data_IF_389951249232
#
_entry.id   IF_389951249232
#
_cell.length_a   1.000
_cell.length_b   1.000
_cell.length_c   1.000
_cell.angle_alpha   90.00
_cell.angle_beta   90.00
_cell.angle_gamma   90.00
#
_symmetry.space_group_name_H-M   'P 1'
#
loop_
_entity.id
_entity.type
_entity.pdbx_description
1 polymer ?
#
# COMPACT_ATOMS: atom_id res chain seq x y z
N UNK A 1 56.24 44.40 10.16
CA UNK A 1 57.04 42.66 9.58
C UNK A 1 56.04 42.18 11.55
N UNK A 2 55.50 41.81 10.67
CA UNK A 2 54.59 40.26 10.15
C UNK A 2 55.09 39.25 11.58
N UNK A 3 54.56 38.72 12.53
CA UNK A 3 52.98 37.87 12.57
C UNK A 3 53.54 36.59 12.89
N UNK A 4 52.67 36.02 13.87
CA UNK A 4 52.54 34.83 14.65
C UNK A 4 51.72 34.85 15.99
N UNK A 5 50.20 34.98 15.78
CA UNK A 5 49.44 34.91 16.87
C UNK A 5 49.36 33.54 16.65
N UNK A 6 49.55 32.79 17.71
CA UNK A 6 48.83 31.63 17.84
C UNK A 6 47.44 31.06 18.32
N UNK A 7 46.67 29.98 17.47
CA UNK A 7 45.10 30.25 17.49
C UNK A 7 45.22 29.10 18.66
N UNK A 8 44.66 29.73 19.64
CA UNK A 8 43.76 28.97 20.86
C UNK A 8 42.36 28.85 20.27
N UNK A 9 41.59 27.58 19.76
CA UNK A 9 40.53 27.79 19.53
C UNK A 9 39.44 27.19 20.61
N UNK A 10 38.50 28.02 21.29
CA UNK A 10 38.14 28.31 22.03
C UNK A 10 36.87 27.20 21.45
N UNK A 11 36.63 26.08 22.12
CA UNK A 11 35.87 24.96 22.19
C UNK A 11 34.22 25.44 21.63
N UNK A 12 33.41 25.67 20.41
CA UNK A 12 32.14 26.11 20.54
C UNK A 12 31.63 24.80 20.64
N UNK A 13 30.70 24.22 21.29
CA UNK A 13 30.20 22.78 21.69
C UNK A 13 29.31 22.77 20.33
N UNK A 14 29.12 21.54 19.59
CA UNK A 14 28.39 21.79 18.30
C UNK A 14 27.08 21.56 19.16
N UNK A 15 26.09 22.41 18.00
CA UNK A 15 24.39 22.57 18.24
C UNK A 15 24.36 21.16 17.95
N UNK A 16 23.67 20.26 19.25
CA UNK A 16 23.39 19.14 18.93
C UNK A 16 22.02 19.37 18.02
N UNK A 17 21.81 19.59 17.04
CA UNK A 17 20.49 19.05 16.49
C UNK A 17 19.71 18.39 17.57
N UNK A 18 18.85 18.64 18.10
CA UNK A 18 18.03 17.51 18.89
C UNK A 18 16.93 17.29 17.81
N UNK A 19 17.41 16.59 16.74
CA UNK A 19 16.54 15.50 15.88
C UNK A 19 16.48 14.32 16.62
N UNK A 20 15.41 14.07 17.26
CA UNK A 20 14.71 13.37 17.56
C UNK A 20 14.63 12.07 16.37
N UNK A 21 15.29 11.38 16.53
CA UNK A 21 15.35 10.26 15.27
C UNK A 21 14.28 9.48 15.48
N UNK A 22 12.91 9.77 15.41
CA UNK A 22 11.46 9.16 15.36
C UNK A 22 11.88 7.81 14.93
N UNK A 23 12.74 7.07 15.88
CA UNK A 23 12.46 5.57 15.32
C UNK A 23 11.08 5.06 15.24
N UNK A 24 11.18 4.95 13.30
CA UNK A 24 9.97 4.12 12.81
C UNK A 24 9.45 2.77 13.09
N UNK A 25 10.12 2.25 14.62
CA UNK A 25 9.60 1.04 15.20
C UNK A 25 7.96 1.36 15.11
N UNK A 26 7.23 0.45 14.52
CA UNK A 26 5.55 0.22 14.71
C UNK A 26 5.91 0.11 16.24
N UNK A 27 4.65 0.26 17.11
CA UNK A 27 4.13 -0.20 18.45
C UNK A 27 4.04 -1.47 18.05
N UNK A 28 4.86 -2.37 19.47
CA UNK A 28 4.51 -3.62 19.56
C UNK A 28 3.00 -3.77 19.63
N UNK A 29 2.68 -4.60 18.66
CA UNK A 29 1.56 -5.65 18.16
C UNK A 29 0.36 -4.24 17.01
N UNK A 30 0.85 -3.22 17.09
CA UNK A 30 0.00 -2.31 15.74
C UNK A 30 0.94 -2.34 14.77
N UNK A 31 0.27 -2.64 13.46
CA UNK A 31 0.50 -2.36 12.44
C UNK A 31 0.92 -0.96 11.88
N UNK A 32 1.48 0.04 11.64
CA UNK A 32 1.71 1.42 11.16
C UNK A 32 0.29 1.87 10.10
N UNK A 33 0.41 0.92 9.30
CA UNK A 33 -0.79 0.67 7.78
C UNK A 33 -2.19 0.33 8.54
N UNK A 34 -2.13 -0.27 9.52
CA UNK A 34 -3.26 0.32 10.51
C UNK A 34 -4.05 1.36 11.25
N UNK A 35 -3.40 2.11 11.52
CA UNK A 35 -3.53 3.05 12.31
C UNK A 35 -3.61 4.46 10.97
N UNK A 36 -3.12 4.79 10.20
CA UNK A 36 -2.89 5.43 8.97
C UNK A 36 -4.31 5.08 8.47
N UNK A 37 -4.54 3.75 8.11
CA UNK A 37 -5.84 3.54 7.64
C UNK A 37 -6.81 3.86 8.94
N UNK A 38 -7.03 3.87 9.83
CA UNK A 38 -7.80 4.48 10.73
C UNK A 38 -8.11 5.65 10.94
N UNK A 39 -7.14 6.87 10.68
CA UNK A 39 -7.02 8.06 11.03
C UNK A 39 -7.80 8.64 9.71
N UNK A 40 -7.18 8.52 8.30
CA UNK A 40 -7.62 8.49 7.03
C UNK A 40 -8.94 8.12 7.03
N UNK A 41 -9.56 7.56 7.44
CA UNK A 41 -11.20 6.62 7.14
C UNK A 41 -11.66 7.95 8.20
N UNK A 42 -11.14 8.46 9.47
CA UNK A 42 -11.92 9.36 10.74
C UNK A 42 -12.07 10.33 9.42
N UNK A 43 -11.15 10.98 9.09
CA UNK A 43 -10.94 12.05 8.33
C UNK A 43 -11.76 12.45 7.48
N UNK A 44 -11.75 11.13 6.38
CA UNK A 44 -13.15 10.87 5.73
C UNK A 44 -14.71 11.00 6.04
N UNK A 45 -14.59 10.70 7.07
CA UNK A 45 -16.10 10.56 8.01
C UNK A 45 -16.22 12.29 8.24
N UNK A 46 -15.25 13.02 8.17
CA UNK A 46 -15.37 14.33 9.17
C UNK A 46 -16.61 14.61 7.47
N UNK A 47 -16.65 14.88 6.33
CA UNK A 47 -16.76 15.33 4.69
C UNK A 47 -17.92 14.67 4.52
N UNK A 48 -17.92 13.43 4.08
CA UNK A 48 -18.38 12.25 3.84
C UNK A 48 -19.51 11.34 4.63
N UNK A 49 -21.31 11.07 4.25
CA UNK A 49 -22.29 10.82 5.52
C UNK A 49 -21.74 8.74 4.66
N UNK A 50 -20.69 8.06 4.03
CA UNK A 50 -20.19 7.01 3.52
C UNK A 50 -19.20 7.02 3.35
N UNK A 51 -18.02 7.51 4.75
CA UNK A 51 -16.67 6.99 4.09
C UNK A 51 -16.07 6.03 3.14
N UNK A 52 -15.33 6.29 2.22
CA UNK A 52 -14.37 5.24 1.56
C UNK A 52 -12.93 5.36 0.98
N UNK A 53 -12.50 4.24 1.58
CA UNK A 53 -11.02 4.28 1.19
C UNK A 53 -10.21 3.17 1.12
N UNK A 54 -9.44 2.98 0.17
CA UNK A 54 -8.82 1.56 -0.11
C UNK A 54 -7.46 1.10 0.60
N UNK A 55 -7.26 0.84 1.16
CA UNK A 55 -5.81 -0.05 1.78
C UNK A 55 -5.68 -1.55 1.44
N UNK A 56 -4.38 -1.73 2.03
CA UNK A 56 -3.90 -3.21 1.69
C UNK A 56 -4.23 -3.47 2.93
N UNK A 57 -4.08 -4.93 3.43
CA UNK A 57 -3.98 -5.56 4.34
C UNK A 57 -2.62 -4.80 5.33
N UNK A 58 -3.81 -4.76 6.37
CA UNK A 58 -2.21 -4.06 7.88
C UNK A 58 -2.87 -5.40 8.83
N UNK A 59 -3.30 -6.37 8.48
CA UNK A 59 -3.77 -6.98 9.82
C UNK A 59 -5.21 -7.69 10.16
N UNK A 60 -5.66 -8.62 10.82
CA UNK A 60 -7.08 -8.81 11.51
C UNK A 60 -7.35 -7.37 12.20
N UNK A 61 -8.73 -7.24 12.10
CA UNK A 61 -9.66 -5.93 11.76
C UNK A 61 -9.12 -5.00 11.28
N UNK A 62 -8.53 -5.07 10.34
CA UNK A 62 -8.92 -4.49 8.88
C UNK A 62 -10.02 -4.42 8.10
N UNK A 63 -10.74 -5.19 8.30
CA UNK A 63 -12.24 -5.73 7.21
C UNK A 63 -12.94 -4.44 8.08
N UNK A 64 -12.60 -3.28 8.78
CA UNK A 64 -13.44 -2.80 9.66
C UNK A 64 -13.62 -1.14 8.81
N UNK A 65 -12.78 -1.16 7.50
CA UNK A 65 -12.32 -0.57 6.84
C UNK A 65 -13.11 -0.74 5.23
N UNK A 66 -13.48 0.32 4.58
CA UNK A 66 -14.37 -0.57 3.40
C UNK A 66 -13.74 -0.89 2.53
N UNK A 67 -12.99 -0.70 1.71
CA UNK A 67 -12.10 -1.59 1.00
C UNK A 67 -10.68 -2.35 0.99
N UNK A 68 -10.63 -3.03 0.65
CA UNK A 68 -9.29 -4.00 1.17
C UNK A 68 -8.53 -4.73 -0.33
N UNK A 69 -7.70 -4.35 -0.93
CA UNK A 69 -7.00 -5.04 -1.92
C UNK A 69 -5.57 -6.32 -1.56
N UNK A 70 -5.38 -6.91 -2.53
CA UNK A 70 -4.38 -7.94 -2.61
C UNK A 70 -2.65 -7.19 -2.42
N UNK A 71 -3.16 -6.55 -2.66
CA UNK A 71 -1.42 -5.60 -3.38
C UNK A 71 -1.29 -5.81 -4.76
N UNK A 72 0.25 -5.30 -5.04
CA UNK A 72 0.76 -5.54 -6.34
C UNK A 72 1.08 -7.02 -6.22
N UNK A 73 0.88 -7.41 -7.50
CA UNK A 73 0.94 -8.81 -8.13
C UNK A 73 1.77 -8.94 -9.30
N UNK A 74 2.63 -9.97 -9.44
CA UNK A 74 3.31 -10.19 -10.44
C UNK A 74 2.34 -10.88 -11.89
N UNK A 75 2.49 -10.14 -13.12
CA UNK A 75 1.96 -11.18 -14.25
C UNK A 75 1.91 -11.80 -14.41
N UNK A 76 1.08 -12.80 -14.04
CA UNK A 76 1.32 -14.26 -14.17
C UNK A 76 -0.02 -15.27 -14.11
N UNK A 77 0.13 -16.43 -15.05
CA UNK A 77 -1.33 -17.04 -14.68
C UNK A 77 -1.24 -18.14 -13.31
N UNK A 78 0.34 -18.54 -12.61
CA UNK A 78 0.21 -18.50 -11.46
C UNK A 78 -0.48 -17.49 -10.71
N UNK A 79 0.03 -16.24 -10.55
CA UNK A 79 -0.80 -15.05 -9.98
C UNK A 79 -2.36 -15.52 -9.89
N UNK A 80 -2.47 -15.00 -11.00
CA UNK A 80 -4.20 -15.24 -11.45
C UNK A 80 -4.66 -16.71 -10.58
N UNK A 81 -4.17 -18.16 -10.91
CA UNK A 81 -4.77 -19.29 -9.97
C UNK A 81 -4.48 -19.26 -8.57
N UNK A 82 -3.64 -18.37 -7.89
CA UNK A 82 -3.89 -18.10 -6.42
C UNK A 82 -5.02 -16.97 -6.12
N UNK A 83 -5.46 -16.29 -7.17
CA UNK A 83 -6.70 -15.35 -6.31
C UNK A 83 -8.05 -15.99 -5.90
N UNK A 84 -8.34 -17.05 -6.21
CA UNK A 84 -9.37 -17.49 -5.53
C UNK A 84 -9.27 -17.99 -4.29
N UNK A 85 -8.11 -18.80 -3.69
CA UNK A 85 -8.13 -18.74 -2.46
C UNK A 85 -7.86 -17.85 -1.45
N UNK A 86 -6.93 -16.86 -2.65
CA UNK A 86 -7.05 -15.76 -1.31
C UNK A 86 -8.11 -14.63 -1.19
N UNK A 87 -9.27 -14.82 -2.46
CA UNK A 87 -10.35 -13.78 -1.65
C UNK A 87 -11.33 -14.58 -1.05
N UNK A 88 -11.14 -16.17 -0.86
CA UNK A 88 -11.85 -17.14 0.32
C UNK A 88 -11.00 -17.02 1.57
N UNK A 89 -10.07 -17.27 1.49
CA UNK A 89 -9.08 -16.50 3.22
C UNK A 89 -9.65 -15.21 3.56
N UNK A 90 -9.39 -14.21 2.84
CA UNK A 90 -9.74 -12.80 3.03
C UNK A 90 -11.46 -12.82 3.75
N UNK A 91 -12.19 -13.34 2.84
CA UNK A 91 -13.88 -13.82 3.67
C UNK A 91 -13.96 -14.48 4.50
N UNK A 92 -12.68 -15.73 5.08
CA UNK A 92 -12.82 -16.16 6.42
C UNK A 92 -12.56 -15.01 7.35
N UNK A 93 -11.69 -14.14 7.56
CA UNK A 93 -11.57 -13.23 8.26
C UNK A 93 -12.13 -12.02 8.63
N UNK A 94 -13.71 -12.26 7.49
CA UNK A 94 -14.86 -10.93 7.68
C UNK A 94 -13.91 -10.18 6.79
N UNK A 95 -13.24 -10.08 5.80
CA UNK A 95 -13.05 -9.13 5.21
C UNK A 95 -13.57 -9.22 3.36
N UNK A 96 -15.71 -9.00 3.99
CA UNK A 96 -16.03 -9.14 2.56
C UNK A 96 -15.48 -7.94 0.87
N UNK A 97 -15.28 -6.86 1.68
CA UNK A 97 -15.55 -5.82 0.87
C UNK A 97 -13.57 -5.86 -0.31
N UNK A 98 -13.72 -6.71 -0.85
CA UNK A 98 -12.15 -7.29 -1.74
C UNK A 98 -12.13 -7.29 -2.97
N UNK A 99 -11.06 -6.25 -3.29
CA UNK A 99 -10.07 -6.03 -4.82
C UNK A 99 -8.62 -6.99 -5.01
N UNK A 100 -8.51 -6.99 -6.32
CA UNK A 100 -7.43 -7.36 -6.69
C UNK A 100 -7.09 -6.07 -8.15
N UNK A 101 -5.97 -6.28 -8.43
CA UNK A 101 -4.98 -5.78 -9.35
C UNK A 101 -5.55 -6.44 -10.78
N UNK A 102 -6.67 -5.94 -11.14
CA UNK A 102 -7.16 -6.61 -12.41
C UNK A 102 -6.40 -5.96 -13.37
N UNK A 103 -5.87 -7.12 -14.29
CA UNK A 103 -5.26 -7.24 -16.20
C UNK A 103 -4.11 -6.62 -15.67
N UNK A 104 -3.08 -6.47 -14.75
CA UNK A 104 -1.47 -6.49 -14.93
C UNK A 104 -0.61 -5.20 -13.84
N UNK A 105 -0.30 -5.60 -12.54
CA UNK A 105 0.38 -5.17 -11.95
C UNK A 105 2.00 -4.85 -12.00
N UNK A 106 2.95 -5.54 -11.48
CA UNK A 106 4.52 -5.99 -11.52
C UNK A 106 4.95 -7.13 -12.80
N UNK A 107 5.95 -6.76 -13.18
CA UNK A 107 6.82 -7.10 -13.80
C UNK A 107 5.85 -8.45 -15.02
N UNK A 108 6.79 -9.49 -15.41
CA UNK A 108 5.89 -9.92 -16.56
C UNK A 108 6.07 -9.48 -18.10
N UNK A 109 5.73 -10.09 -19.01
CA UNK A 109 4.74 -9.57 -19.90
C UNK A 109 3.16 -9.46 -20.61
N UNK A 110 3.27 -8.59 -21.11
CA UNK A 110 1.74 -8.21 -21.82
C UNK A 110 1.31 -9.70 -22.23
N UNK A 111 0.42 -10.45 -22.00
CA UNK A 111 -0.86 -10.78 -22.31
C UNK A 111 -2.18 -11.17 -22.17
N UNK A 112 -3.19 -10.47 -23.78
CA UNK A 112 -4.41 -10.02 -23.49
C UNK A 112 -4.87 -11.32 -23.08
N UNK A 113 -4.58 -12.40 -23.41
CA UNK A 113 -5.37 -13.89 -22.68
C UNK A 113 -5.62 -13.50 -21.38
N UNK A 114 -4.36 -13.61 -20.84
CA UNK A 114 -4.22 -13.60 -19.48
C UNK A 114 -5.34 -12.24 -18.98
N UNK A 115 -5.24 -10.98 -19.56
CA UNK A 115 -5.75 -9.61 -18.83
C UNK A 115 -7.53 -9.99 -18.58
N UNK A 116 -7.65 -10.78 -20.20
CA UNK A 116 -8.81 -11.44 -20.36
C UNK A 116 -9.53 -11.78 -19.70
N UNK A 117 -8.68 -13.47 -18.75
CA UNK A 117 -9.25 -13.99 -17.99
C UNK A 117 -9.19 -12.89 -16.62
N UNK A 118 -8.30 -12.27 -16.21
CA UNK A 118 -8.43 -11.45 -14.87
C UNK A 118 -9.54 -10.35 -14.99
N UNK A 119 -10.28 -10.29 -15.84
CA UNK A 119 -11.34 -9.46 -16.19
C UNK A 119 -12.65 -10.28 -15.06
N UNK A 120 -12.53 -11.26 -16.09
CA UNK A 120 -13.44 -12.56 -15.83
C UNK A 120 -13.78 -12.57 -14.45
N UNK A 121 -12.53 -13.11 -14.16
CA UNK A 121 -12.21 -13.12 -12.48
C UNK A 121 -12.70 -12.20 -11.47
N UNK A 122 -12.51 -10.71 -12.18
CA UNK A 122 -12.59 -9.56 -11.96
C UNK A 122 -14.26 -9.69 -11.68
N UNK A 123 -15.08 -9.69 -12.04
CA UNK A 123 -16.75 -9.44 -12.21
C UNK A 123 -17.48 -10.75 -11.04
N UNK A 124 -16.53 -11.32 -10.16
CA UNK A 124 -16.56 -12.25 -9.22
C UNK A 124 -16.32 -11.20 -7.72
N UNK A 125 -15.41 -10.50 -8.40
CA UNK A 125 -14.93 -9.45 -7.30
C UNK A 125 -16.05 -8.30 -6.25
N UNK A 126 -16.31 -8.01 -5.46
CA UNK A 126 -16.79 -7.18 -4.60
C UNK A 126 -16.88 -5.72 -5.65
N UNK A 127 -15.29 -5.55 -5.55
CA UNK A 127 -14.89 -4.66 -6.51
C UNK A 127 -14.06 -4.39 -7.91
N UNK A 128 -14.45 -4.32 -8.63
CA UNK A 128 -13.66 -4.38 -9.54
C UNK A 128 -12.91 -3.63 -9.92
N UNK A 129 -11.46 -3.41 -10.22
CA UNK A 129 -10.78 -2.35 -10.09
C UNK A 129 -9.27 -2.29 -11.04
N UNK A 130 -9.17 -2.34 -12.13
CA UNK A 130 -7.95 -2.18 -13.25
C UNK A 130 -7.14 -1.56 -12.50
N UNK A 131 -5.92 -2.10 -12.40
CA UNK A 131 -4.83 -1.44 -11.92
C UNK A 131 -3.26 -2.33 -12.51
N UNK A 132 -2.71 -0.93 -12.89
CA UNK A 132 -1.54 -1.44 -13.24
C UNK A 132 -0.47 -0.18 -12.79
N UNK A 133 1.16 -1.13 -13.58
CA UNK A 133 2.40 0.03 -13.15
C UNK A 133 2.35 1.08 -14.22
N UNK A 134 3.28 2.15 -14.28
CA UNK A 134 3.43 3.21 -15.08
C UNK A 134 4.68 1.89 -16.09
N UNK A 135 4.11 1.65 -17.35
CA UNK A 135 4.74 0.95 -17.87
C UNK A 135 4.10 1.21 -19.71
N UNK A 136 5.16 1.36 -20.38
CA UNK A 136 4.42 1.51 -21.70
C UNK A 136 3.43 0.59 -22.72
N UNK A 137 3.43 -0.55 -21.85
CA UNK A 137 3.23 -1.88 -22.39
C UNK A 137 1.77 -2.24 -21.41
N UNK A 138 1.62 -1.53 -20.13
CA UNK A 138 0.06 -2.36 -19.46
C UNK A 138 -0.49 -0.77 -19.91
N UNK A 139 -2.10 -1.27 -20.25
CA UNK A 139 -3.04 -0.07 -19.97
C UNK A 139 -3.64 -0.73 -19.08
N UNK A 140 -4.55 0.34 -18.14
CA UNK A 140 -5.55 0.31 -17.49
C UNK A 140 -6.81 0.13 -18.60
N UNK A 141 -7.00 0.66 -19.52
CA UNK A 141 -8.17 0.87 -20.79
C UNK A 141 -8.31 -0.82 -21.23
N UNK A 142 -10.09 -0.84 -21.20
CA UNK A 142 -10.33 -2.61 -22.14
C UNK A 142 -9.78 -2.45 -23.47
#
# INVERSE_FOLDING_TARGET
MAAALGHKSQNKAPIQSTGSRASTREPPGIHALWLLTHYHYLDNALVAQRPLIFSRYAGLGSHRYPVGFSGDRVVSWKSLDFQPEFTATTSNIGHGWWSHDIGEHMFGSRDDELVTRWVQLGVFSPIIRLHSSNSRWQSKEP
#
